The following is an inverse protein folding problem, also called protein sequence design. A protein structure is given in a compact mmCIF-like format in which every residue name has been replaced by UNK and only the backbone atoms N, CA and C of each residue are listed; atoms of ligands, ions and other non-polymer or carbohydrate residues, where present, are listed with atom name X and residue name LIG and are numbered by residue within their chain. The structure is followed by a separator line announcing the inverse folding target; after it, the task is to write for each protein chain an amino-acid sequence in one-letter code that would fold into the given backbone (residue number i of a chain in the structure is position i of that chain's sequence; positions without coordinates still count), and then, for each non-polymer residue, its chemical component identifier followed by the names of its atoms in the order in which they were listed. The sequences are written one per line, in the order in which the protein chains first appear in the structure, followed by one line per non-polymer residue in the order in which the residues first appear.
data_IF_351900939257
#
_entry.id   IF_351900939257
#
_cell.length_a   1.000
_cell.length_b   1.000
_cell.length_c   1.000
_cell.angle_alpha   90.00
_cell.angle_beta   90.00
_cell.angle_gamma   90.00
#
_symmetry.space_group_name_H-M   'P 1'
#
loop_
_entity.id
_entity.type
_entity.pdbx_description
1 polymer ?
#
# COMPACT_ATOMS: atom_id res chain seq x y z
N UNK A 1 10.59 15.35 -10.02
CA UNK A 1 10.15 13.72 -9.48
C UNK A 1 10.31 12.58 -9.92
N UNK A 2 10.76 11.53 -9.37
CA UNK A 2 10.84 9.96 -8.95
C UNK A 2 9.43 9.75 -9.90
N UNK A 3 9.39 9.04 -10.81
CA UNK A 3 8.53 8.20 -11.60
C UNK A 3 7.99 7.08 -10.74
N UNK A 4 6.80 7.09 -10.05
CA UNK A 4 6.25 5.73 -9.48
C UNK A 4 5.83 4.53 -10.42
N UNK A 5 6.09 3.72 -10.87
CA UNK A 5 5.40 3.25 -11.53
C UNK A 5 4.45 1.77 -11.17
N UNK A 6 3.30 2.64 -10.81
CA UNK A 6 2.43 1.62 -9.91
C UNK A 6 1.89 0.10 -10.40
N UNK A 7 1.58 -0.65 -9.14
CA UNK A 7 1.15 -2.03 -9.08
C UNK A 7 -0.27 -1.31 -9.27
N UNK A 8 -1.33 -2.20 -8.42
CA UNK A 8 -2.65 -1.78 -8.16
C UNK A 8 -2.95 -0.81 -6.77
N UNK A 9 -4.49 -0.25 -6.99
CA UNK A 9 -4.55 0.60 -6.15
C UNK A 9 -5.57 -0.36 -5.17
N UNK A 10 -5.26 -0.40 -4.14
CA UNK A 10 -6.26 -0.95 -2.95
C UNK A 10 -6.61 0.09 -1.65
N UNK A 11 -8.07 -0.15 -1.78
CA UNK A 11 -8.82 0.41 -0.81
C UNK A 11 -8.84 0.54 0.42
N UNK A 12 -8.49 0.54 1.38
CA UNK A 12 -8.30 0.24 2.90
C UNK A 12 -9.42 0.06 3.70
N UNK A 13 -10.23 -0.94 4.13
CA UNK A 13 -11.44 -0.66 5.03
C UNK A 13 -11.74 -0.94 6.33
N UNK A 14 -10.47 -1.93 6.95
CA UNK A 14 -9.83 -2.48 7.62
C UNK A 14 -10.80 -1.58 9.04
N UNK A 15 -11.21 -1.77 10.27
CA UNK A 15 -11.18 -0.69 11.41
C UNK A 15 -10.28 -1.10 12.23
N UNK A 16 -9.88 -2.53 12.81
CA UNK A 16 -9.39 -2.71 14.06
C UNK A 16 -7.78 -2.96 13.76
N UNK A 17 -7.15 -3.41 12.82
CA UNK A 17 -5.75 -3.65 12.61
C UNK A 17 -5.38 -2.75 12.59
N UNK A 18 -5.38 -1.66 11.41
CA UNK A 18 -5.24 -0.28 10.81
C UNK A 18 -6.34 0.99 11.29
N UNK A 19 -6.97 1.24 12.04
CA UNK A 19 -8.24 2.08 12.27
C UNK A 19 -7.85 3.14 11.62
N UNK A 20 -6.36 3.64 12.19
CA UNK A 20 -6.17 5.17 11.40
C UNK A 20 -6.01 5.08 9.50
N UNK A 21 -6.02 4.05 9.27
CA UNK A 21 -5.99 3.84 7.50
C UNK A 21 -7.62 3.95 6.87
N UNK A 22 -8.25 3.40 7.44
CA UNK A 22 -9.34 3.13 6.99
C UNK A 22 -9.82 4.22 5.96
N UNK A 23 -10.53 4.24 4.92
CA UNK A 23 -10.49 4.65 3.66
C UNK A 23 -9.82 5.16 3.15
N UNK A 24 -8.17 4.80 3.45
CA UNK A 24 -6.66 5.22 2.04
C UNK A 24 -6.99 4.13 1.38
N UNK A 25 -6.13 4.94 0.22
CA UNK A 25 -6.03 3.89 -0.71
C UNK A 25 -4.29 3.91 -0.50
N UNK A 26 -3.83 2.37 -1.05
CA UNK A 26 -2.66 2.02 -1.20
C UNK A 26 -2.25 1.60 -2.60
N UNK A 27 -0.97 2.03 -3.05
CA UNK A 27 -0.54 1.36 -4.12
C UNK A 27 1.07 1.07 -4.12
N UNK A 28 1.22 0.32 -4.67
CA UNK A 28 2.82 -0.35 -4.06
C UNK A 28 3.69 0.04 -5.54
N UNK A 29 5.14 0.75 -5.12
CA UNK A 29 5.76 1.27 -6.07
C UNK A 29 7.30 0.40 -6.66
N UNK A 30 6.69 -0.02 -8.21
CA UNK A 30 7.90 -0.63 -8.58
C UNK A 30 8.77 -0.98 -9.06
N UNK A 31 9.32 1.34 -9.72
CA UNK A 31 10.24 1.62 -9.73
C UNK A 31 11.04 2.11 -8.67
N UNK A 32 9.87 2.50 -7.29
CA UNK A 32 10.58 3.00 -6.40
C UNK A 32 10.65 2.31 -5.02
N UNK A 33 10.46 0.94 -5.28
CA UNK A 33 10.22 0.17 -3.97
C UNK A 33 9.77 0.92 -2.90
N UNK A 34 8.59 1.13 -3.21
CA UNK A 34 8.03 1.55 -1.90
C UNK A 34 6.27 1.36 -1.48
N UNK A 35 5.97 1.44 -0.66
CA UNK A 35 4.17 1.37 -0.61
C UNK A 35 4.04 3.10 0.07
N UNK A 36 2.79 3.31 -0.57
CA UNK A 36 2.54 4.50 -0.75
C UNK A 36 0.70 4.73 0.11
N UNK A 37 1.00 5.38 0.91
CA UNK A 37 -0.53 5.50 1.33
C UNK A 37 -1.13 6.83 1.03
N UNK A 38 -2.57 6.95 0.21
CA UNK A 38 -3.33 8.05 0.10
C UNK A 38 -4.52 8.22 0.49
N UNK A 39 -4.21 9.34 1.37
CA UNK A 39 -5.78 9.72 2.11
C UNK A 39 -6.35 11.15 0.77
N UNK A 40 -7.61 10.43 0.85
CA UNK A 40 -9.18 10.89 0.25
C UNK A 40 -9.53 12.31 1.48
N UNK A 41 -9.71 13.19 1.28
CA UNK A 41 -10.65 14.15 2.25
C UNK A 41 -12.19 14.07 1.93
N UNK A 42 -12.56 13.66 1.45
CA UNK A 42 -14.12 13.35 1.18
C UNK A 42 -14.69 13.85 -0.03
N UNK A 43 -14.20 15.30 -0.06
CA UNK A 43 -14.80 15.86 -1.27
C UNK A 43 -14.07 15.99 -2.92
N UNK A 44 -13.79 14.48 -3.25
CA UNK A 44 -13.13 14.68 -4.48
C UNK A 44 -11.66 14.59 -4.57
N UNK A 45 -10.81 15.06 -3.76
CA UNK A 45 -9.16 15.43 -3.16
C UNK A 45 -8.69 14.47 -3.10
N UNK A 46 -6.94 13.78 -3.37
CA UNK A 46 -6.35 12.82 -2.48
C UNK A 46 -5.03 13.66 -2.48
N UNK A 47 -4.17 12.75 -1.77
CA UNK A 47 -2.86 13.10 -1.44
C UNK A 47 -2.01 12.17 -1.04
N UNK A 48 -1.14 12.02 -1.20
CA UNK A 48 0.07 11.27 -0.88
C UNK A 48 0.02 11.47 0.86
N UNK A 49 0.16 10.58 1.62
CA UNK A 49 0.08 10.90 2.76
C UNK A 49 1.52 10.51 3.21
N UNK A 50 1.45 9.10 2.98
CA UNK A 50 2.59 8.73 3.81
C UNK A 50 3.48 7.88 2.24
N UNK A 51 5.03 7.49 2.35
CA UNK A 51 5.41 6.61 1.57
C UNK A 51 6.77 6.13 2.43
N UNK A 52 6.77 4.75 2.54
CA UNK A 52 7.57 4.04 2.99
C UNK A 52 8.45 3.57 1.98
N UNK A 53 9.57 3.09 2.23
CA UNK A 53 10.79 2.44 1.63
C UNK A 53 10.52 1.28 2.23
N UNK A 54 10.37 0.14 1.51
CA UNK A 54 10.14 -1.40 1.72
C UNK A 54 11.19 -2.41 0.72
N UNK A 55 11.96 -1.42 0.15
CA UNK A 55 13.53 -2.14 -0.65
C UNK A 55 12.83 -3.22 -1.50
N UNK A 56 11.72 -3.52 -1.95
CA UNK A 56 10.93 -4.06 -2.84
C UNK A 56 9.84 -3.91 -4.05
N UNK A 57 10.43 -4.19 -5.23
CA UNK A 57 9.35 -3.60 -5.86
C UNK A 57 8.08 -4.31 -5.76
N UNK A 58 7.31 -3.51 -5.22
CA UNK A 58 5.62 -3.70 -4.90
C UNK A 58 4.65 -3.74 -6.24
N UNK A 59 4.61 -5.11 -6.70
CA UNK A 59 3.41 -5.36 -7.98
C UNK A 59 2.10 -5.22 -6.86
N UNK A 60 1.65 -5.93 -6.11
CA UNK A 60 0.21 -5.80 -5.28
C UNK A 60 0.07 -5.52 -4.11
N UNK A 61 -0.74 -4.83 -3.62
CA UNK A 61 -1.14 -4.93 -1.94
C UNK A 61 -2.91 -5.35 -2.28
N UNK A 62 -2.53 -6.50 -1.32
CA UNK A 62 -4.36 -6.89 -0.71
C UNK A 62 -4.83 -6.67 0.70
N UNK A 63 -5.65 -6.27 1.19
CA UNK A 63 -5.96 -6.35 2.40
C UNK A 63 -6.89 -7.97 3.00
N UNK A 64 -5.93 -8.54 3.61
CA UNK A 64 -6.42 -9.64 4.58
C UNK A 64 -8.18 -9.33 5.28
N UNK A 65 -8.62 -10.38 5.67
CA UNK A 65 -10.09 -10.46 6.24
C UNK A 65 -9.67 -9.69 7.67
N UNK A 66 -8.46 -10.36 8.19
CA UNK A 66 -8.15 -9.38 9.64
C UNK A 66 -7.77 -7.76 9.70
N UNK A 67 -7.75 -7.44 8.93
CA UNK A 67 -7.19 -6.20 8.20
C UNK A 67 -5.91 -5.81 8.20
N UNK A 68 -4.85 -7.31 7.91
CA UNK A 68 -3.88 -6.44 7.41
C UNK A 68 -3.38 -6.37 6.09
N UNK A 69 -2.09 -6.28 5.81
CA UNK A 69 -1.89 -6.02 4.49
C UNK A 69 -0.75 -7.10 3.85
N UNK A 70 -1.04 -7.52 2.87
CA UNK A 70 -0.38 -8.54 1.68
C UNK A 70 0.19 -7.81 0.98
N UNK A 71 1.67 -7.60 0.86
CA UNK A 71 2.19 -7.14 -0.71
C UNK A 71 3.09 -8.48 -1.47
N UNK A 72 2.53 -8.18 -2.60
CA UNK A 72 3.47 -9.11 -3.54
C UNK A 72 4.66 -8.04 -4.34
N UNK A 73 6.03 -9.17 -4.12
CA UNK A 73 6.78 -8.68 -4.40
C UNK A 73 6.75 -9.15 -5.87
N UNK A 74 7.59 -7.85 -7.08
CA UNK A 74 7.67 -7.82 -8.39
C UNK A 74 8.91 -8.51 -8.80
N UNK A 75 9.55 -9.70 -8.50
CA UNK A 75 10.64 -10.53 -8.77
C UNK A 75 10.65 -12.23 -8.93
N UNK A 76 11.47 -12.70 -9.67
CA UNK A 76 11.52 -14.27 -9.73
C UNK A 76 12.89 -14.99 -9.03
N UNK A 77 12.45 -14.89 -7.95
CA UNK A 77 11.31 -15.71 -6.96
C UNK A 77 10.70 -14.51 -6.33
N UNK A 78 9.43 -14.31 -6.49
CA UNK A 78 8.49 -12.76 -5.92
C UNK A 78 8.17 -13.05 -3.79
N UNK A 79 8.82 -12.43 -3.18
CA UNK A 79 8.33 -12.65 -1.87
C UNK A 79 6.89 -12.15 -1.38
N UNK A 80 6.38 -12.65 -0.72
CA UNK A 80 4.79 -12.17 -0.41
C UNK A 80 5.02 -11.71 1.20
N UNK A 81 4.56 -10.38 1.36
CA UNK A 81 5.76 -9.75 2.82
C UNK A 81 4.15 -9.35 3.32
N UNK A 82 3.93 -9.66 4.37
CA UNK A 82 2.88 -9.55 5.33
C UNK A 82 3.37 -8.39 6.54
N UNK A 83 2.11 -7.81 6.12
CA UNK A 83 2.04 -5.93 7.17
C UNK A 83 1.22 -6.56 8.32
N UNK A 84 2.12 -6.28 9.31
CA UNK A 84 1.01 -6.20 10.93
C UNK A 84 1.51 -5.01 11.35
N UNK A 85 0.41 -4.44 12.93
CA UNK A 85 0.52 -3.68 13.71
C UNK A 85 1.99 -4.20 14.58
N UNK A 86 3.07 -3.52 14.93
CA UNK A 86 3.96 -4.06 16.24
C UNK A 86 3.06 -4.23 17.50
#
# INVERSE_FOLDING_TARGET
APVIAPGNLMFYTGTQTFPQWNGSGFIGGMGTRTLNRIAFDGHGGAKAAERWDVGHRIRDVEESPDGSLWMLEDANPGALIHVTPK
#
